data_IF_668117019367
#
_entry.id   IF_668117019367
#
_cell.length_a   1.000
_cell.length_b   1.000
_cell.length_c   1.000
_cell.angle_alpha   90.00
_cell.angle_beta   90.00
_cell.angle_gamma   90.00
#
_symmetry.space_group_name_H-M   'P 1'
#
loop_
_entity.id
_entity.type
_entity.pdbx_description
1 polymer ?
#
# COMPACT_ATOMS: atom_id res chain seq x y z
N UNK A 1 -24.53 -43.25 -51.90
CA UNK A 1 -24.56 -41.84 -51.58
C UNK A 1 -23.87 -41.49 -50.26
N UNK A 2 -22.66 -40.57 -50.62
CA UNK A 2 -21.47 -40.64 -49.79
C UNK A 2 -21.80 -39.01 -49.46
N UNK A 3 -21.48 -39.26 -47.90
CA UNK A 3 -21.96 -37.49 -46.94
C UNK A 3 -20.53 -37.45 -46.83
N UNK A 4 -19.69 -36.53 -47.41
CA UNK A 4 -18.75 -36.14 -47.06
C UNK A 4 -19.22 -34.47 -45.91
N UNK A 5 -18.80 -35.11 -45.04
CA UNK A 5 -18.67 -33.92 -43.89
C UNK A 5 -16.76 -33.40 -43.69
N UNK A 6 -17.35 -31.62 -44.32
CA UNK A 6 -16.58 -30.94 -44.64
C UNK A 6 -15.70 -30.49 -42.50
N UNK A 7 -14.28 -30.27 -42.49
CA UNK A 7 -13.81 -30.26 -41.38
C UNK A 7 -13.24 -28.81 -41.41
N UNK A 8 -13.55 -27.77 -40.71
CA UNK A 8 -13.30 -26.35 -40.46
C UNK A 8 -12.26 -26.55 -40.03
N UNK A 9 -10.85 -26.67 -40.35
CA UNK A 9 -9.80 -26.45 -39.53
C UNK A 9 -9.79 -24.99 -39.32
N UNK A 10 -10.05 -24.40 -38.11
CA UNK A 10 -9.52 -23.03 -37.57
C UNK A 10 -7.78 -22.87 -37.28
N UNK A 11 -7.22 -22.09 -37.83
CA UNK A 11 -6.36 -21.91 -37.66
C UNK A 11 -5.89 -20.49 -36.32
N UNK A 12 -6.09 -20.95 -35.41
CA UNK A 12 -5.90 -20.13 -34.52
C UNK A 12 -4.52 -19.51 -34.38
N UNK A 13 -4.57 -18.18 -34.50
CA UNK A 13 -3.36 -17.21 -34.66
C UNK A 13 -2.71 -16.65 -33.51
N UNK A 14 -1.21 -17.51 -33.12
CA UNK A 14 -1.12 -17.24 -31.93
C UNK A 14 0.03 -15.60 -32.33
N UNK A 15 -0.84 -15.20 -31.27
CA UNK A 15 -0.24 -13.75 -31.04
C UNK A 15 1.05 -13.73 -30.06
N UNK A 16 1.94 -13.52 -30.59
CA UNK A 16 2.97 -13.80 -29.49
C UNK A 16 2.52 -12.03 -28.61
N UNK A 17 2.86 -12.03 -27.58
CA UNK A 17 2.45 -11.01 -26.77
C UNK A 17 3.56 -10.01 -27.09
N UNK A 18 4.05 -9.06 -27.67
CA UNK A 18 5.17 -8.22 -27.92
C UNK A 18 5.36 -7.48 -26.27
N UNK A 19 6.33 -8.03 -25.56
CA UNK A 19 6.73 -7.83 -24.25
C UNK A 19 6.54 -5.55 -24.22
N UNK A 20 6.52 -4.92 -23.72
CA UNK A 20 6.01 -3.45 -23.79
C UNK A 20 7.84 -3.05 -23.90
N UNK A 21 7.75 -2.05 -24.84
CA UNK A 21 9.32 -1.60 -25.11
C UNK A 21 9.43 -1.08 -23.93
N UNK A 22 10.56 -1.64 -23.11
CA UNK A 22 11.67 -1.00 -22.32
C UNK A 22 12.03 0.57 -22.51
N UNK A 23 11.78 1.73 -21.99
CA UNK A 23 12.04 2.63 -22.31
C UNK A 23 13.34 2.89 -21.45
N UNK A 24 14.77 2.51 -22.11
CA UNK A 24 16.00 2.82 -20.56
C UNK A 24 15.91 4.45 -20.65
N UNK A 25 15.89 4.85 -19.64
CA UNK A 25 15.88 6.14 -19.23
C UNK A 25 17.71 5.72 -18.32
N UNK A 26 19.19 6.32 -18.61
CA UNK A 26 20.32 5.70 -18.01
C UNK A 26 20.39 6.67 -16.59
N UNK A 27 20.85 5.46 -15.92
CA UNK A 27 20.91 6.04 -14.46
C UNK A 27 19.43 5.43 -14.10
N UNK A 28 18.48 4.75 -14.32
CA UNK A 28 17.66 3.77 -13.88
C UNK A 28 17.76 2.77 -13.71
N UNK A 29 17.22 2.41 -12.12
CA UNK A 29 17.47 1.19 -12.08
C UNK A 29 16.02 0.67 -13.02
N UNK A 30 16.22 -0.92 -13.92
CA UNK A 30 15.18 -1.40 -14.68
C UNK A 30 13.54 -1.45 -13.41
N UNK A 31 12.78 -0.57 -14.01
CA UNK A 31 11.45 -0.72 -13.73
C UNK A 31 10.23 -1.32 -14.33
N UNK A 32 10.00 -2.22 -14.18
CA UNK A 32 9.03 -3.31 -14.43
C UNK A 32 7.30 -2.66 -14.45
N UNK A 33 6.55 -2.97 -15.03
CA UNK A 33 5.24 -2.48 -14.55
C UNK A 33 4.73 -4.11 -14.32
N UNK A 34 4.34 -4.44 -13.20
CA UNK A 34 3.56 -5.57 -13.05
C UNK A 34 2.33 -5.80 -12.86
N UNK A 35 1.26 -4.45 -12.22
CA UNK A 35 0.09 -4.64 -12.72
C UNK A 35 -0.46 -2.94 -12.94
N UNK A 36 -1.26 -2.80 -13.64
CA UNK A 36 -1.91 -1.33 -14.31
C UNK A 36 -3.75 -1.25 -14.00
N UNK A 37 -4.27 0.26 -14.40
CA UNK A 37 -5.36 -0.01 -13.95
C UNK A 37 -6.19 -0.09 -12.92
N UNK A 38 -5.27 0.10 -11.68
CA UNK A 38 -5.64 -0.05 -10.12
C UNK A 38 -6.34 1.43 -9.82
N UNK A 39 -7.37 1.73 -8.88
CA UNK A 39 -7.86 2.67 -8.19
C UNK A 39 -7.64 3.06 -7.15
N UNK A 40 -7.09 4.08 -7.16
CA UNK A 40 -5.90 4.69 -5.85
C UNK A 40 -5.10 3.60 -5.31
N UNK A 41 -4.54 2.47 -5.69
CA UNK A 41 -3.48 1.81 -4.87
C UNK A 41 -2.41 2.35 -3.81
N UNK A 42 -2.76 1.58 -2.51
CA UNK A 42 -2.20 1.90 -1.75
C UNK A 42 -1.02 0.85 -1.13
N UNK A 43 -1.37 0.35 0.37
CA UNK A 43 -0.13 -0.53 0.71
C UNK A 43 -0.34 -2.21 -0.04
N UNK A 44 0.85 -2.65 -0.04
CA UNK A 44 1.38 -3.79 -0.47
C UNK A 44 1.61 -4.81 0.09
N UNK A 45 1.31 -6.12 0.27
CA UNK A 45 1.73 -6.95 1.33
C UNK A 45 1.92 -8.34 0.14
N UNK A 46 3.20 -9.30 0.78
CA UNK A 46 3.22 -10.79 -0.31
C UNK A 46 2.58 -11.81 0.56
N UNK A 47 1.92 -12.68 0.07
CA UNK A 47 1.20 -13.88 0.61
C UNK A 47 2.59 -14.92 0.28
N UNK A 48 2.60 -16.26 1.55
CA UNK A 48 3.53 -16.98 1.50
C UNK A 48 3.89 -17.39 0.24
N UNK A 49 3.15 -17.83 -0.67
CA UNK A 49 3.70 -18.39 -2.01
C UNK A 49 3.76 -17.32 -3.31
N UNK A 50 4.04 -16.46 -2.49
CA UNK A 50 4.57 -14.80 -3.14
C UNK A 50 3.50 -14.17 -4.28
N UNK A 51 2.12 -14.46 -3.95
CA UNK A 51 1.04 -13.53 -4.46
C UNK A 51 1.12 -12.02 -4.18
N UNK A 52 1.40 -11.09 -4.46
CA UNK A 52 1.19 -9.45 -4.38
C UNK A 52 -0.50 -9.08 -4.18
N UNK A 53 -0.74 -8.56 -3.02
CA UNK A 53 -1.73 -8.13 -1.97
C UNK A 53 -1.95 -6.33 -2.78
N UNK A 54 -2.55 -5.74 -2.99
CA UNK A 54 -2.80 -4.75 -3.05
C UNK A 54 -4.08 -4.02 -2.91
N UNK A 55 -4.08 -2.88 -1.76
CA UNK A 55 -5.19 -2.21 -1.23
C UNK A 55 -5.34 -0.95 -2.21
N UNK A 56 -6.75 -1.77 -2.53
CA UNK A 56 -7.12 0.09 -3.55
C UNK A 56 -8.04 0.46 -3.02
N UNK A 57 -7.60 2.06 -2.72
CA UNK A 57 -8.60 3.20 -2.23
C UNK A 57 -9.98 2.84 -2.50
N UNK A 58 -9.80 2.78 -4.25
CA UNK A 58 -11.41 2.92 -5.18
C UNK A 58 -11.61 4.11 -6.01
N UNK A 59 -12.86 4.86 -6.03
CA UNK A 59 -13.07 5.71 -6.87
C UNK A 59 -14.39 6.86 -6.02
N UNK A 60 -14.89 6.13 -5.57
CA UNK A 60 -16.16 6.43 -4.68
C UNK A 60 -16.93 6.66 -5.21
N UNK A 61 -18.36 6.97 -5.86
CA UNK A 61 -19.05 6.67 -6.08
C UNK A 61 -20.13 7.56 -6.19
N UNK A 62 -22.02 7.56 -7.04
CA UNK A 62 -22.52 8.29 -7.27
C UNK A 62 -23.12 9.10 -6.50
N UNK A 63 -23.18 8.95 -5.18
CA UNK A 63 -23.92 10.11 -4.22
C UNK A 63 -22.69 10.90 -3.54
N UNK A 64 -23.10 11.68 -3.84
CA UNK A 64 -22.04 12.87 -3.44
C UNK A 64 -23.06 13.69 -2.41
N UNK A 65 -22.18 14.42 -1.53
CA UNK A 65 -21.91 15.52 -0.76
C UNK A 65 -21.49 16.56 -0.76
N UNK A 66 -21.71 17.93 -0.02
CA UNK A 66 -20.94 19.18 0.06
C UNK A 66 -20.08 18.58 1.79
N UNK A 67 -18.85 18.43 1.55
CA UNK A 67 -18.12 19.00 2.33
C UNK A 67 -17.71 19.94 3.20
N UNK A 68 -17.30 20.01 4.54
CA UNK A 68 -17.08 21.37 5.21
C UNK A 68 -16.05 21.99 4.82
N UNK A 69 -15.24 21.77 3.53
CA UNK A 69 -14.24 22.35 3.31
C UNK A 69 -14.57 23.01 1.90
N UNK A 70 -15.71 23.12 1.58
CA UNK A 70 -16.57 23.80 0.04
C UNK A 70 -16.09 22.65 -0.82
N UNK A 71 -15.41 21.43 -0.53
CA UNK A 71 -15.56 20.27 -1.56
C UNK A 71 -16.60 19.54 -1.80
N UNK A 72 -17.16 18.58 -2.45
CA UNK A 72 -17.96 17.61 -2.32
C UNK A 72 -17.13 15.96 -2.37
N UNK A 73 -17.91 15.15 -1.65
CA UNK A 73 -17.42 13.89 -1.30
C UNK A 73 -18.50 13.07 -1.73
N UNK A 74 -17.77 11.77 -2.25
CA UNK A 74 -18.79 10.65 -3.40
C UNK A 74 -18.25 9.83 -3.03
N UNK A 75 -19.21 8.84 -2.19
CA UNK A 75 -19.37 7.66 -1.53
C UNK A 75 -20.29 6.83 -2.20
N UNK A 76 -19.46 5.02 -2.61
CA UNK A 76 -19.86 4.06 -3.28
C UNK A 76 -19.55 3.12 -2.61
N UNK A 77 -19.20 2.10 -3.53
CA UNK A 77 -18.48 0.59 -3.63
C UNK A 77 -17.77 0.34 -4.26
N UNK A 78 -16.76 1.03 -4.47
CA UNK A 78 -15.51 0.90 -5.27
C UNK A 78 -14.02 0.45 -5.12
N UNK A 79 -14.02 0.56 -3.52
CA UNK A 79 -12.72 -0.14 -2.83
C UNK A 79 -12.93 -1.98 -2.82
N UNK A 80 -11.64 -2.13 -3.06
CA UNK A 80 -11.20 -3.70 -3.68
C UNK A 80 -9.86 -3.86 -2.83
N UNK A 81 -9.67 -5.12 -2.83
CA UNK A 81 -8.42 -5.76 -2.35
C UNK A 81 -7.91 -6.63 -3.72
N UNK A 82 -6.82 -6.22 -4.31
CA UNK A 82 -6.47 -7.10 -5.83
C UNK A 82 -5.51 -8.14 -5.65
N UNK A 83 -5.04 -8.92 -5.97
CA UNK A 83 -3.82 -10.05 -6.09
C UNK A 83 -3.04 -9.71 -7.46
N UNK A 84 -1.95 -9.74 -7.47
CA UNK A 84 -1.28 -10.28 -8.15
C UNK A 84 -0.70 -11.45 -8.22
N UNK A 85 -0.72 -12.38 -9.23
CA UNK A 85 0.11 -13.65 -9.07
C UNK A 85 0.02 -13.93 -10.42
N UNK A 86 1.15 -14.40 -11.12
CA UNK A 86 1.35 -15.40 -12.62
C UNK A 86 1.25 -14.35 -13.43
N UNK A 87 1.49 -13.23 -13.31
CA UNK A 87 1.64 -11.77 -14.18
C UNK A 87 -0.27 -11.33 -14.81
N UNK A 88 -0.67 -11.89 -13.97
CA UNK A 88 -2.30 -11.92 -14.24
C UNK A 88 -2.38 -10.90 -12.45
N UNK A 89 -4.09 -10.01 -12.48
CA UNK A 89 -4.69 -9.03 -11.15
C UNK A 89 -5.88 -9.20 -11.33
N UNK A 90 -6.21 -9.44 -10.37
CA UNK A 90 -7.63 -9.74 -10.25
C UNK A 90 -8.40 -9.24 -8.99
N UNK A 91 -9.35 -8.86 -8.71
CA UNK A 91 -10.04 -8.56 -7.28
C UNK A 91 -10.40 -9.48 -6.34
N UNK A 92 -10.16 -9.72 -5.52
CA UNK A 92 -10.00 -11.22 -4.61
C UNK A 92 -11.15 -10.49 -3.04
N UNK A 93 -11.15 -9.39 -2.94
CA UNK A 93 -12.52 -8.66 -2.23
C UNK A 93 -13.12 -7.45 -3.43
N UNK A 94 -13.94 -7.53 -3.46
CA UNK A 94 -14.74 -6.10 -4.58
C UNK A 94 -15.98 -5.35 -3.80
N UNK A 95 -16.33 -4.18 -4.13
CA UNK A 95 -17.81 -3.56 -3.08
C UNK A 95 -16.87 -3.17 -1.91
N UNK A 96 -15.66 -2.97 -1.37
CA UNK A 96 -15.29 -2.32 -0.26
C UNK A 96 -15.93 -0.65 0.02
N UNK A 97 -15.93 -0.01 0.55
CA UNK A 97 -16.35 1.34 1.10
C UNK A 97 -15.86 2.38 0.66
N UNK A 98 -15.85 3.14 0.04
CA UNK A 98 -14.94 4.29 -0.74
C UNK A 98 -15.83 5.41 -1.13
N UNK A 99 -14.81 6.75 -0.56
CA UNK A 99 -15.18 7.93 -0.57
C UNK A 99 -14.00 8.69 -1.43
N UNK A 100 -14.47 9.61 -2.58
CA UNK A 100 -13.99 10.31 -3.43
C UNK A 100 -14.17 11.34 -3.53
N UNK A 101 -13.25 12.57 -4.64
CA UNK A 101 -13.58 13.90 -4.91
C UNK A 101 -14.77 12.87 -6.44
N UNK A 102 -15.62 13.87 -6.77
CA UNK A 102 -16.68 13.76 -7.96
C UNK A 102 -15.81 13.29 -9.36
N UNK A 103 -14.35 13.72 -10.03
CA UNK A 103 -13.65 13.15 -10.33
C UNK A 103 -12.74 11.56 -10.09
N UNK A 104 -13.28 10.99 -9.03
CA UNK A 104 -12.81 9.59 -8.59
C UNK A 104 -11.29 9.77 -8.16
N UNK A 105 -11.01 11.12 -7.79
CA UNK A 105 -9.22 11.16 -7.24
C UNK A 105 -9.53 11.10 -5.77
N UNK A 106 -8.30 10.88 -5.23
CA UNK A 106 -8.33 11.35 -3.50
C UNK A 106 -8.96 10.45 -3.22
N UNK A 107 -8.63 8.94 -3.18
CA UNK A 107 -10.08 7.78 -2.39
C UNK A 107 -9.69 7.66 -1.05
N UNK A 108 -10.33 7.61 -0.25
CA UNK A 108 -10.09 7.32 0.89
C UNK A 108 -11.26 5.77 0.55
N UNK A 109 -10.73 4.89 1.43
CA UNK A 109 -11.11 3.20 1.16
C UNK A 109 -10.35 2.62 1.92
N UNK A 110 -9.81 1.17 1.41
CA UNK A 110 -9.02 0.19 1.94
C UNK A 110 -7.27 1.12 1.70
N UNK A 111 -6.69 0.90 2.88
CA UNK A 111 -5.72 1.94 2.99
C UNK A 111 -4.50 1.27 3.29
N UNK A 112 -4.26 0.13 3.86
CA UNK A 112 -3.17 -0.74 3.77
C UNK A 112 -3.73 -2.48 3.68
N UNK A 113 -2.92 -2.99 3.34
CA UNK A 113 -3.69 -4.66 3.57
C UNK A 113 -2.00 -5.75 3.71
N UNK A 114 -2.19 -6.52 4.80
CA UNK A 114 -1.42 -7.64 5.39
C UNK A 114 -2.25 -9.18 4.90
N UNK A 115 -1.36 -9.95 5.46
CA UNK A 115 -1.85 -11.44 5.48
C UNK A 115 -1.86 -11.95 6.60
N UNK A 116 -2.83 -12.57 6.90
CA UNK A 116 -3.33 -13.27 8.41
C UNK A 116 -2.16 -14.78 8.06
N UNK A 117 -2.52 -15.20 9.19
CA UNK A 117 -2.28 -16.21 9.44
C UNK A 117 -2.26 -17.65 8.84
N UNK A 118 -3.78 -17.53 8.81
CA UNK A 118 -4.73 -18.44 8.02
C UNK A 118 -4.59 -18.07 6.52
N UNK A 119 -4.05 -16.91 5.59
CA UNK A 119 -3.41 -16.83 4.43
C UNK A 119 -5.01 -15.75 4.15
N UNK A 120 -5.52 -15.11 5.01
CA UNK A 120 -6.47 -14.30 3.80
C UNK A 120 -6.22 -12.80 4.01
N UNK A 121 -6.76 -11.69 3.89
CA UNK A 121 -6.26 -10.71 3.36
C UNK A 121 -6.59 -10.32 4.61
N UNK A 122 -6.03 -9.15 5.40
CA UNK A 122 -6.53 -7.92 6.42
C UNK A 122 -6.07 -6.77 6.32
N UNK A 123 -7.05 -5.94 5.81
CA UNK A 123 -6.75 -5.02 5.32
C UNK A 123 -7.64 -3.22 6.08
N UNK A 124 -6.99 -2.52 6.61
CA UNK A 124 -7.56 -1.39 7.17
C UNK A 124 -8.52 -0.27 6.17
N UNK A 125 -9.18 0.23 6.60
CA UNK A 125 -10.30 1.14 5.23
C UNK A 125 -9.88 2.45 6.52
N UNK A 126 -10.45 3.63 5.50
CA UNK A 126 -10.67 5.04 6.05
C UNK A 126 -11.60 5.84 5.59
N UNK A 127 -12.44 5.07 4.77
CA UNK A 127 -13.66 5.75 4.36
C UNK A 127 -14.70 5.16 5.42
N UNK A 128 -14.76 3.89 6.06
CA UNK A 128 -15.49 3.38 7.23
C UNK A 128 -14.22 2.80 8.17
N UNK A 129 -13.60 3.62 8.66
CA UNK A 129 -12.99 3.10 9.63
C UNK A 129 -12.49 1.59 10.43
N UNK A 130 -11.89 1.13 10.28
CA UNK A 130 -11.74 -0.44 11.03
C UNK A 130 -10.20 -1.63 10.45
N UNK A 131 -10.37 -2.26 10.89
CA UNK A 131 -9.46 -3.48 10.74
C UNK A 131 -10.77 -4.50 10.39
N UNK A 132 -10.84 -5.15 8.80
CA UNK A 132 -11.17 -6.17 8.03
C UNK A 132 -10.74 -7.51 7.84
N UNK A 133 -11.77 -8.05 7.02
CA UNK A 133 -11.27 -9.22 6.66
C UNK A 133 -12.44 -9.63 5.74
N UNK A 134 -12.41 -9.66 4.15
CA UNK A 134 -13.02 -9.86 3.32
C UNK A 134 -13.89 -8.42 3.30
N UNK A 135 -15.55 -8.62 3.88
CA UNK A 135 -16.39 -7.71 3.82
C UNK A 135 -16.48 -7.62 5.60
N UNK A 136 -15.99 -8.14 6.39
CA UNK A 136 -16.69 -8.25 7.84
C UNK A 136 -15.85 -7.16 8.46
N UNK A 137 -16.12 -6.34 9.67
CA UNK A 137 -15.63 -5.77 10.72
C UNK A 137 -14.73 -6.74 11.34
N UNK A 138 -13.68 -6.34 12.09
CA UNK A 138 -13.21 -7.26 13.16
C UNK A 138 -12.60 -6.16 14.10
N UNK A 139 -12.55 -4.85 13.83
CA UNK A 139 -12.59 -4.07 14.76
C UNK A 139 -12.83 -2.45 14.33
N UNK A 140 -13.23 -1.67 15.36
CA UNK A 140 -13.72 -0.09 14.40
C UNK A 140 -12.33 0.35 15.34
N UNK A 141 -11.42 1.17 14.21
CA UNK A 141 -9.88 1.69 14.91
C UNK A 141 -10.65 3.20 14.56
N UNK A 142 -10.16 3.97 14.93
CA UNK A 142 -10.50 5.70 14.83
C UNK A 142 -9.87 6.22 13.52
N UNK A 143 -8.63 6.22 13.26
CA UNK A 143 -8.35 5.81 11.90
C UNK A 143 -7.08 5.70 11.55
N UNK A 144 -7.46 4.23 11.02
CA UNK A 144 -6.19 3.25 11.14
C UNK A 144 -6.04 3.12 9.66
N UNK A 145 -4.61 3.87 9.21
CA UNK A 145 -3.61 3.77 8.26
C UNK A 145 -2.92 2.96 8.08
N UNK A 146 -2.37 2.28 8.74
CA UNK A 146 -1.37 1.00 7.93
C UNK A 146 -1.62 0.03 8.91
N UNK A 147 -1.23 -1.61 8.33
CA UNK A 147 -1.28 -2.55 9.63
C UNK A 147 -0.10 -3.79 9.14
N UNK A 148 0.39 -4.32 10.16
CA UNK A 148 1.20 -5.66 9.91
C UNK A 148 0.65 -6.58 10.92
N UNK A 149 0.42 -7.91 10.14
CA UNK A 149 -0.11 -8.74 10.90
C UNK A 149 -1.85 -8.55 11.72
N UNK A 150 -1.76 -8.78 12.66
CA UNK A 150 -2.81 -7.58 13.62
C UNK A 150 -2.37 -6.21 14.31
N UNK A 151 -1.11 -5.77 13.84
CA UNK A 151 -0.99 -4.50 14.27
C UNK A 151 -1.50 -3.39 13.70
N UNK A 152 -1.76 -2.25 14.34
CA UNK A 152 -2.36 -1.02 13.47
C UNK A 152 -2.02 -0.39 13.81
N UNK A 153 -1.84 1.11 13.05
CA UNK A 153 -1.29 2.36 13.05
C UNK A 153 -2.86 3.34 12.99
N UNK A 154 -3.23 3.67 14.22
CA UNK A 154 -3.72 4.63 14.33
C UNK A 154 -3.28 5.92 14.07
N UNK A 155 -3.69 7.08 13.49
CA UNK A 155 -2.82 8.12 13.16
C UNK A 155 -3.78 9.08 14.01
N UNK A 156 -5.24 9.10 14.04
CA UNK A 156 -5.58 10.34 15.27
C UNK A 156 -5.47 10.20 16.84
N UNK A 157 -5.51 8.95 17.01
CA UNK A 157 -4.85 8.45 18.55
C UNK A 157 -3.59 8.65 18.32
N UNK A 158 -2.42 8.56 17.36
CA UNK A 158 -0.95 8.57 17.82
C UNK A 158 -0.90 7.83 18.27
N UNK A 159 -1.57 6.10 17.99
CA UNK A 159 -1.03 4.80 19.02
C UNK A 159 -1.38 4.11 17.24
N UNK A 160 -0.04 2.59 17.99
CA UNK A 160 0.47 1.78 18.00
C UNK A 160 -0.68 0.12 18.65
N UNK A 161 -1.40 -0.38 17.59
CA UNK A 161 -2.42 -0.82 18.61
C UNK A 161 -2.07 -2.60 17.79
N UNK A 162 -2.78 -3.21 18.96
CA UNK A 162 -2.91 -4.67 18.72
C UNK A 162 -4.07 -5.24 18.60
N UNK A 163 -4.84 -5.66 17.84
CA UNK A 163 -6.04 -6.62 17.68
C UNK A 163 -6.12 -7.94 18.09
N UNK A 164 -6.74 -8.26 19.48
CA UNK A 164 -6.68 -9.25 19.64
C UNK A 164 -7.33 -10.56 19.42
N UNK A 165 -7.43 -11.62 19.09
CA UNK A 165 -9.05 -12.39 18.89
C UNK A 165 -10.28 -11.97 19.26
N UNK A 166 -11.49 -12.20 18.88
CA UNK A 166 -12.28 -11.43 18.95
C UNK A 166 -12.56 -9.91 18.96
N UNK A 167 -11.14 -9.11 18.12
CA UNK A 167 -11.51 -7.78 18.28
C UNK A 167 -11.45 -6.75 19.12
N UNK A 168 -10.78 -7.59 20.11
CA UNK A 168 -10.21 -6.49 21.00
C UNK A 168 -8.96 -5.79 21.07
N UNK A 169 -9.11 -4.24 21.60
CA UNK A 169 -8.38 -3.43 21.12
C UNK A 169 -6.98 -3.57 22.27
N UNK A 170 -5.83 -3.38 21.99
CA UNK A 170 -4.58 -3.33 23.02
C UNK A 170 -3.72 -2.33 22.12
N UNK A 171 -3.39 -1.02 23.35
CA UNK A 171 -2.37 -0.18 23.39
C UNK A 171 -1.20 -0.70 23.24
N UNK A 172 -0.10 -0.89 21.81
CA UNK A 172 1.23 -1.06 21.83
C UNK A 172 2.27 -0.06 22.90
N UNK A 173 1.73 1.34 22.14
CA UNK A 173 2.30 2.90 22.16
C UNK A 173 1.67 3.79 21.59
N UNK A 174 1.66 4.66 22.72
CA UNK A 174 1.52 6.30 22.16
C UNK A 174 2.95 7.07 21.74
N UNK A 175 2.38 7.82 20.52
CA UNK A 175 3.74 8.49 19.76
C UNK A 175 3.35 9.91 20.74
N UNK A 176 4.16 10.91 21.03
CA UNK A 176 4.29 11.75 21.45
C UNK A 176 3.36 13.21 20.72
N UNK A 177 3.14 13.75 21.24
CA UNK A 177 2.42 14.92 20.01
C UNK A 177 4.30 15.93 19.69
N UNK A 178 4.10 16.49 18.29
CA UNK A 178 3.16 16.01 17.30
C UNK A 178 3.60 15.00 16.43
N UNK A 179 3.98 13.64 16.60
CA UNK A 179 3.90 12.65 16.03
C UNK A 179 2.48 13.01 15.04
N UNK A 180 2.95 11.81 13.56
CA UNK A 180 2.00 11.52 12.96
C UNK A 180 2.22 10.28 11.95
N UNK A 181 2.13 9.10 12.83
CA UNK A 181 2.19 7.75 12.74
C UNK A 181 1.61 7.77 11.14
N UNK A 182 2.18 6.92 10.27
CA UNK A 182 1.47 6.59 9.07
C UNK A 182 1.61 5.42 8.18
N UNK A 183 3.25 4.96 8.07
CA UNK A 183 3.08 3.55 8.05
C UNK A 183 3.80 2.50 9.17
N UNK A 184 3.81 1.12 9.13
CA UNK A 184 4.03 0.32 9.98
C UNK A 184 4.84 -0.80 8.97
N UNK A 185 6.46 -1.64 9.75
CA UNK A 185 6.92 -2.62 9.24
C UNK A 185 7.74 -3.42 10.61
N UNK A 186 7.78 -4.62 10.53
CA UNK A 186 8.17 -5.19 11.51
C UNK A 186 9.76 -5.71 11.14
N UNK A 187 10.49 -5.33 12.20
CA UNK A 187 11.84 -5.33 11.85
C UNK A 187 12.50 -6.71 12.20
N UNK A 188 13.42 -7.18 11.76
CA UNK A 188 14.64 -8.92 12.15
C UNK A 188 14.75 -9.32 13.37
N UNK A 189 14.64 -7.72 14.09
CA UNK A 189 14.71 -8.53 15.49
C UNK A 189 13.09 -8.49 16.41
N UNK A 190 12.24 -8.00 15.63
CA UNK A 190 10.79 -8.06 16.08
C UNK A 190 10.24 -7.15 16.19
N UNK A 191 11.21 -5.89 16.50
CA UNK A 191 10.41 -4.21 16.56
C UNK A 191 9.75 -3.86 15.90
N UNK A 192 8.48 -2.98 15.82
CA UNK A 192 8.01 -2.06 14.98
C UNK A 192 8.89 -1.42 14.57
N UNK A 193 9.11 -1.03 13.31
CA UNK A 193 9.32 0.67 12.76
C UNK A 193 7.83 1.28 12.32
N UNK A 194 8.04 2.67 12.67
CA UNK A 194 6.48 3.54 12.32
C UNK A 194 7.19 4.21 11.81
N UNK A 195 6.55 4.72 10.21
CA UNK A 195 7.25 6.16 9.26
C UNK A 195 6.12 6.73 10.02
N UNK A 196 6.44 8.21 9.57
CA UNK A 196 5.76 10.11 9.78
C UNK A 196 5.45 10.36 8.51
N UNK A 197 3.87 10.17 8.16
CA UNK A 197 3.50 10.85 6.53
C UNK A 197 3.11 11.69 6.99
N UNK A 198 2.91 12.93 6.16
CA UNK A 198 2.42 14.11 6.14
C UNK A 198 1.55 14.71 5.20
N UNK A 199 0.43 14.80 5.23
CA UNK A 199 -1.04 14.97 4.67
C UNK A 199 -0.44 16.40 3.27
N UNK A 200 -0.46 16.52 2.19
CA UNK A 200 -0.01 17.25 1.08
C UNK A 200 -0.19 18.67 1.20
N UNK A 201 -1.30 18.96 2.65
CA UNK A 201 -1.68 20.28 3.41
C UNK A 201 -0.72 20.58 4.08
N UNK A 202 0.07 20.06 4.26
CA UNK A 202 1.52 20.62 5.54
C UNK A 202 2.04 21.48 4.77
N UNK A 203 2.21 22.46 5.39
CA UNK A 203 2.94 23.72 4.65
C UNK A 203 4.44 23.80 5.69
N UNK A 204 5.36 23.36 4.96
CA UNK A 204 6.92 22.85 5.37
C UNK A 204 6.73 22.28 6.91
N UNK A 205 6.36 20.71 6.74
CA UNK A 205 6.31 20.34 7.61
C UNK A 205 7.86 19.77 7.86
N UNK A 206 7.85 19.64 9.71
CA UNK A 206 9.32 18.79 10.02
C UNK A 206 9.77 17.83 9.26
N UNK A 207 10.93 17.63 9.58
CA UNK A 207 11.43 16.32 9.03
C UNK A 207 10.70 14.87 9.58
N UNK A 208 10.09 14.23 8.45
CA UNK A 208 9.48 13.17 8.94
C UNK A 208 10.66 12.22 10.02
N UNK A 209 10.25 11.44 10.44
CA UNK A 209 11.23 10.38 11.78
C UNK A 209 10.42 9.00 11.14
N UNK A 210 11.22 8.23 11.71
CA UNK A 210 10.97 6.61 11.56
C UNK A 210 11.26 6.48 13.06
N UNK A 211 10.17 6.00 13.76
CA UNK A 211 9.98 5.59 15.30
C UNK A 211 10.11 4.07 15.26
N UNK A 212 11.08 3.21 15.94
CA UNK A 212 10.98 2.22 16.48
C UNK A 212 10.66 1.76 17.89
N UNK A 213 9.85 0.75 18.13
CA UNK A 213 9.20 0.29 19.23
C UNK A 213 9.13 -1.06 19.47
N UNK A 214 10.45 -0.83 20.60
CA UNK A 214 10.11 -2.57 21.15
C UNK A 214 8.96 -2.92 22.00
N UNK A 215 8.44 -3.95 21.72
CA UNK A 215 7.62 -5.07 23.13
C UNK A 215 7.62 -4.02 24.49
N UNK A 216 7.10 -3.57 25.05
CA UNK A 216 7.12 -3.57 26.55
C UNK A 216 7.89 -1.91 26.98
N UNK A 217 8.21 -0.99 25.63
CA UNK A 217 9.12 -0.01 25.53
C UNK A 217 8.47 1.06 24.94
N UNK A 218 9.22 2.59 25.83
CA UNK A 218 8.53 3.66 25.10
C UNK A 218 8.62 3.89 23.45
N UNK A 219 8.18 4.13 22.42
CA UNK A 219 8.77 4.79 20.97
C UNK A 219 10.01 5.67 21.14
N UNK A 220 11.06 4.93 20.64
CA UNK A 220 12.22 6.08 20.44
C UNK A 220 12.51 6.70 19.07
N UNK A 221 12.78 7.53 18.37
CA UNK A 221 13.01 8.04 17.13
C UNK A 221 14.07 7.38 16.66
N UNK A 222 14.38 6.36 15.59
CA UNK A 222 15.36 5.28 14.96
C UNK A 222 16.39 6.31 13.98
N UNK A 223 15.30 6.54 13.03
CA UNK A 223 16.05 7.71 11.99
C UNK A 223 15.05 9.04 11.94
N UNK A 224 15.64 10.10 10.87
CA UNK A 224 14.98 11.52 10.73
C UNK A 224 15.29 11.86 9.70
N UNK A 225 15.00 13.24 9.16
CA UNK A 225 15.52 13.93 8.13
C UNK A 225 14.80 13.43 6.44
N UNK A 226 13.74 12.78 6.47
CA UNK A 226 12.68 12.49 5.47
C UNK A 226 12.17 13.41 5.61
N UNK A 227 11.01 13.44 4.27
CA UNK A 227 10.06 14.39 3.60
C UNK A 227 8.53 13.77 4.07
N UNK A 228 7.95 13.00 3.55
CA UNK A 228 7.21 12.20 4.40
C UNK A 228 6.87 10.34 4.04
N UNK A 229 7.11 9.61 4.52
CA UNK A 229 7.23 8.45 4.74
C UNK A 229 5.83 7.71 4.60
N UNK A 230 5.86 7.93 3.05
CA UNK A 230 5.11 6.78 2.78
C UNK A 230 5.03 5.50 2.94
N UNK A 231 5.96 4.96 2.67
CA UNK A 231 5.66 3.74 3.51
C UNK A 231 7.12 2.81 3.68
N UNK A 232 7.10 1.54 4.57
CA UNK A 232 8.68 1.35 4.91
C UNK A 232 8.55 -0.18 4.69
N UNK A 233 9.88 -0.94 4.46
CA UNK A 233 9.90 -2.26 4.09
C UNK A 233 11.26 -2.55 4.26
N UNK A 234 11.18 -3.82 5.07
CA UNK A 234 12.83 -4.46 4.92
C UNK A 234 12.90 -5.25 4.28
N UNK A 235 14.51 -5.36 3.88
CA UNK A 235 14.91 -6.20 2.87
C UNK A 235 16.40 -6.42 2.64
N UNK A 236 16.92 -7.20 1.27
CA UNK A 236 18.16 -7.54 1.35
C UNK A 236 19.65 -6.65 2.75
N UNK A 237 20.04 -7.34 2.92
CA UNK A 237 21.32 -7.07 3.84
C UNK A 237 20.68 -6.16 5.42
N UNK A 238 19.65 -6.33 5.57
CA UNK A 238 19.05 -5.78 6.69
C UNK A 238 18.84 -4.46 6.11
N UNK A 239 18.68 -4.04 5.50
CA UNK A 239 18.35 -2.49 5.66
C UNK A 239 16.74 -2.20 5.37
N UNK A 240 16.01 -0.99 5.97
CA UNK A 240 15.20 -0.49 6.26
C UNK A 240 15.09 -0.02 4.81
N UNK A 241 14.37 -0.04 3.73
CA UNK A 241 13.81 1.03 2.88
C UNK A 241 12.62 1.56 3.09
N UNK A 242 12.76 2.92 2.69
CA UNK A 242 11.89 3.90 2.92
C UNK A 242 11.36 4.45 1.95
N UNK A 243 10.13 4.63 1.28
CA UNK A 243 9.48 5.54 0.65
C UNK A 243 8.60 6.51 0.89
N UNK A 244 9.59 7.96 0.31
CA UNK A 244 9.08 9.11 0.26
C UNK A 244 8.49 9.51 -1.28
N UNK A 245 7.91 10.27 -1.09
CA UNK A 245 7.53 11.51 -2.91
C UNK A 245 8.56 11.71 -3.76
N UNK A 246 9.22 11.70 -2.71
CA UNK A 246 10.90 12.10 -3.47
C UNK A 246 11.44 10.66 -4.19
N UNK A 247 11.21 9.63 -3.35
CA UNK A 247 11.96 8.45 -3.97
C UNK A 247 12.39 7.13 -3.07
N UNK A 248 12.93 6.63 -3.70
CA UNK A 248 13.11 5.02 -2.56
C UNK A 248 14.79 5.25 -2.29
N UNK A 249 14.44 5.13 -0.50
CA UNK A 249 16.11 4.97 -0.24
C UNK A 249 16.10 3.80 0.63
N UNK A 250 17.32 3.26 0.85
CA UNK A 250 17.81 2.15 1.68
C UNK A 250 18.83 2.98 3.09
N UNK A 251 18.49 2.27 4.52
CA UNK A 251 19.55 3.00 5.25
C UNK A 251 19.74 1.61 6.17
N UNK A 252 20.92 1.18 6.83
CA UNK A 252 20.98 0.66 7.53
C UNK A 252 21.36 0.84 9.33
N UNK A 253 21.24 -0.08 10.04
CA UNK A 253 21.31 0.01 11.51
C UNK A 253 22.33 1.18 11.86
N UNK A 254 23.23 1.37 11.13
CA UNK A 254 24.35 2.55 11.65
C UNK A 254 23.95 3.88 11.17
N UNK A 255 22.78 3.67 10.35
CA UNK A 255 22.28 5.15 9.62
C UNK A 255 22.99 5.71 8.31
N UNK A 256 23.81 4.31 7.41
CA UNK A 256 24.13 4.80 6.36
C UNK A 256 23.00 5.07 5.63
N UNK A 257 22.90 6.10 4.52
CA UNK A 257 21.63 6.02 3.39
C UNK A 257 22.03 5.33 2.12
N UNK A 258 21.50 5.03 1.13
CA UNK A 258 21.73 4.59 -0.02
C UNK A 258 20.44 4.66 -1.04
N UNK A 259 20.28 5.82 -2.09
CA UNK A 259 19.47 5.61 -2.93
C UNK A 259 19.10 5.10 -3.72
N UNK A 260 18.03 4.46 -3.90
CA UNK A 260 17.81 3.30 -5.27
C UNK A 260 17.28 4.14 -6.19
N UNK A 261 15.88 5.17 -6.14
CA UNK A 261 15.69 5.61 -6.95
C UNK A 261 14.89 7.22 -6.75
N UNK A 262 15.35 8.25 -7.61
CA UNK A 262 14.35 9.37 -7.38
C UNK A 262 13.62 9.65 -8.42
N UNK A 263 13.21 9.11 -9.30
CA UNK A 263 12.85 9.08 -10.45
C UNK A 263 11.71 8.04 -10.91
N UNK A 264 10.60 8.34 -11.22
CA UNK A 264 9.53 7.40 -11.70
C UNK A 264 8.68 6.96 -10.93
N UNK A 265 8.12 7.76 -9.70
CA UNK A 265 7.49 7.30 -8.73
C UNK A 265 6.41 8.33 -8.86
N UNK A 266 5.60 8.42 -9.02
CA UNK A 266 4.16 9.19 -9.44
C UNK A 266 3.48 9.24 -8.53
N UNK A 267 3.07 9.88 -7.60
CA UNK A 267 2.26 9.50 -6.03
C UNK A 267 2.43 8.26 -5.40
N UNK A 268 4.12 7.88 -5.11
CA UNK A 268 3.81 6.52 -4.28
C UNK A 268 3.28 6.31 -3.47
N UNK A 269 2.48 5.17 -3.03
CA UNK A 269 1.49 5.31 -2.01
C UNK A 269 1.72 3.60 -0.55
N UNK A 270 2.78 2.84 -1.62
CA UNK A 270 2.64 1.27 -0.76
C UNK A 270 3.86 0.96 -1.44
N UNK A 271 4.75 0.11 -0.03
CA UNK A 271 6.34 -0.78 -0.22
C UNK A 271 6.13 -2.19 0.11
N UNK A 272 6.29 -3.33 -0.97
CA UNK A 272 6.84 -4.38 -0.80
C UNK A 272 8.09 -4.72 -1.32
N UNK A 273 8.52 -5.96 -0.20
CA UNK A 273 9.99 -6.35 -0.70
C UNK A 273 10.17 -7.85 -0.82
N UNK A 274 10.82 -8.48 -2.13
CA UNK A 274 10.93 -10.09 -1.92
C UNK A 274 11.69 -9.61 -3.73
N UNK A 275 12.56 -11.12 -2.76
CA UNK A 275 13.40 -11.96 -4.17
C UNK A 275 14.27 -10.86 -4.52
N UNK A 276 14.77 -9.96 -3.67
CA UNK A 276 15.98 -8.78 -4.22
C UNK A 276 15.27 -7.56 -5.26
N UNK A 277 13.60 -7.44 -4.83
CA UNK A 277 12.95 -6.38 -5.49
C UNK A 277 12.11 -5.45 -5.11
N UNK A 278 12.31 -4.40 -4.69
CA UNK A 278 11.27 -3.81 -4.36
C UNK A 278 9.91 -3.67 -5.47
N UNK A 279 8.60 -3.41 -4.20
CA UNK A 279 7.39 -3.45 -5.34
C UNK A 279 6.35 -2.24 -4.69
N UNK A 280 6.30 -1.41 -5.59
CA UNK A 280 5.90 0.24 -5.21
C UNK A 280 4.63 0.61 -6.06
N UNK A 281 3.48 1.01 -5.38
CA UNK A 281 2.11 1.48 -5.80
C UNK A 281 2.79 2.52 -6.31
N UNK A 282 1.76 2.88 -7.66
CA UNK A 282 2.18 4.06 -7.77
C UNK A 282 0.81 5.19 -8.32
N UNK A 283 0.68 6.34 -8.32
CA UNK A 283 -0.49 6.79 -8.99
C UNK A 283 -1.82 6.81 -7.64
N UNK A 284 -1.40 6.82 -6.18
CA UNK A 284 -2.35 6.38 -5.47
C UNK A 284 -3.55 7.18 -5.19
N UNK A 285 -3.78 8.16 -5.82
CA UNK A 285 -4.55 9.23 -5.62
C UNK A 285 -5.40 9.26 -7.06
N UNK A 286 -5.34 8.51 -7.74
CA UNK A 286 -5.78 8.62 -9.15
C UNK A 286 -6.55 7.60 -9.54
N UNK A 287 -7.40 8.18 -10.42
CA UNK A 287 -8.98 7.24 -10.80
C UNK A 287 -8.29 5.59 -12.39
N UNK A 288 -8.39 4.79 -12.36
CA UNK A 288 -8.02 3.46 -13.22
C UNK A 288 -7.04 3.59 -13.71
N UNK A 289 -5.65 4.20 -13.06
CA UNK A 289 -4.58 4.67 -13.83
C UNK A 289 -3.18 4.08 -12.75
N UNK A 290 -3.86 3.51 -11.44
CA UNK A 290 -2.69 3.10 -10.71
C UNK A 290 -1.61 2.21 -11.05
N UNK A 291 -0.81 2.11 -10.59
CA UNK A 291 0.22 0.70 -11.11
C UNK A 291 1.27 0.30 -10.12
N UNK A 292 1.47 -1.30 -10.07
CA UNK A 292 2.72 -1.42 -9.05
C UNK A 292 3.64 -1.57 -9.86
N UNK A 293 5.10 -1.30 -9.48
CA UNK A 293 6.27 -1.35 -10.57
C UNK A 293 7.22 -1.77 -9.45
N UNK A 294 7.88 -2.57 -10.47
CA UNK A 294 8.93 -3.81 -9.64
C UNK A 294 10.30 -2.91 -10.10
N UNK A 295 11.26 -3.01 -9.04
CA UNK A 295 12.55 -1.95 -8.90
C UNK A 295 13.23 -3.30 -8.82
N UNK A 296 14.25 -3.37 -9.24
CA UNK A 296 15.78 -4.18 -8.52
C UNK A 296 16.68 -3.41 -7.37
N UNK A 297 16.92 -3.97 -6.74
CA UNK A 297 17.63 -3.34 -5.26
C UNK A 297 18.85 -3.60 -5.06
#
# INVERSE_FOLDING_TARGET
MLTIRSYFAVFGLLIAGQADPVVPLPGRAPVEIVARGLDSPRGLAFGARGELYVAEAGRGGAACRAGTDRGWWCSGRSGAITVIEFGRQWRVVSGLPSEASPAGTGASGPSDVTIGADGEPLHTATSVPGLYRGANLLATVPAPVAVVDTVIVDARERALLRIAPRGRIQTIATFPAPAAPGSVTVGPDGAWFVGETFGHASVRPRPARIWRVEPGRAPRVWATGFTDVADLAWGPGNRLYVLESSGLTSIDAAGNRRLITAAGLNSPGGLAIRGGHAYVSTCSTCKDSGAVLRIRL
#
